data_IF_458413621687
#
_entry.id   IF_458413621687
#
_cell.length_a   1.000
_cell.length_b   1.000
_cell.length_c   1.000
_cell.angle_alpha   90.00
_cell.angle_beta   90.00
_cell.angle_gamma   90.00
#
_symmetry.space_group_name_H-M   'P 1'
#
loop_
_entity.id
_entity.type
_entity.pdbx_description
1 polymer ?
#
# COMPACT_ATOMS: atom_id res chain seq x y z
N UNK A 1 4.27 8.60 18.70
CA UNK A 1 3.08 8.70 18.10
C UNK A 1 2.85 7.56 17.40
N UNK A 2 1.81 6.85 16.94
CA UNK A 2 1.58 5.62 16.59
C UNK A 2 2.06 5.24 15.20
N UNK A 3 3.03 4.21 14.98
CA UNK A 3 3.70 4.40 13.63
C UNK A 3 2.26 4.24 12.70
N UNK A 4 2.36 4.26 10.99
CA UNK A 4 1.76 3.93 10.43
C UNK A 4 1.53 2.86 9.56
N UNK A 5 2.75 2.18 9.96
CA UNK A 5 2.86 0.57 9.95
C UNK A 5 2.86 -0.10 10.90
N UNK A 6 2.18 -1.13 11.83
CA UNK A 6 2.72 -1.99 13.03
C UNK A 6 3.94 -2.84 12.28
N UNK A 7 4.31 -3.14 13.71
CA UNK A 7 5.83 -3.95 13.45
C UNK A 7 5.28 -5.03 13.06
N UNK A 8 4.12 -5.66 13.42
CA UNK A 8 3.51 -7.02 12.67
C UNK A 8 3.08 -6.98 11.14
N UNK A 9 2.87 -5.77 10.69
CA UNK A 9 2.30 -5.48 9.53
C UNK A 9 4.00 -5.30 9.02
N UNK A 10 4.82 -4.69 9.18
CA UNK A 10 6.38 -4.65 8.83
C UNK A 10 7.40 -5.91 8.63
N UNK A 11 7.01 -6.72 9.88
CA UNK A 11 6.91 -8.25 9.65
C UNK A 11 6.96 -8.64 8.39
N UNK A 12 5.61 -9.09 8.60
CA UNK A 12 4.96 -9.59 6.92
C UNK A 12 5.30 -8.92 5.56
N UNK A 13 5.12 -7.29 5.86
CA UNK A 13 5.45 -6.96 4.45
C UNK A 13 7.32 -7.28 3.78
N UNK A 14 8.24 -7.53 5.02
CA UNK A 14 9.24 -7.78 4.70
C UNK A 14 9.47 -9.45 4.34
N UNK A 15 8.51 -10.13 5.37
CA UNK A 15 8.62 -11.94 4.53
C UNK A 15 8.38 -11.23 3.30
N UNK A 16 7.33 -10.74 2.76
CA UNK A 16 6.85 -10.75 1.69
C UNK A 16 7.83 -10.57 0.42
N UNK A 17 8.60 -9.31 0.75
CA UNK A 17 9.78 -8.46 -0.11
C UNK A 17 10.84 -9.68 -0.15
N UNK A 18 11.19 -10.80 1.13
CA UNK A 18 12.35 -11.67 0.70
C UNK A 18 11.37 -12.75 -0.45
N UNK A 19 10.27 -13.33 -0.24
CA UNK A 19 9.88 -14.24 -1.15
C UNK A 19 9.62 -13.67 -2.39
N UNK A 20 9.23 -12.10 -2.66
CA UNK A 20 9.16 -11.95 -4.05
C UNK A 20 10.65 -11.81 -4.65
N UNK A 21 11.79 -11.65 -4.05
CA UNK A 21 12.89 -11.57 -4.84
C UNK A 21 13.10 -13.59 -5.47
N UNK A 22 12.94 -14.57 -4.66
CA UNK A 22 12.58 -15.78 -4.51
C UNK A 22 11.96 -16.51 -5.52
N UNK A 23 10.75 -16.47 -5.75
CA UNK A 23 9.02 -16.57 -6.55
C UNK A 23 9.26 -15.54 -7.12
N UNK A 24 9.40 -16.08 -8.64
CA UNK A 24 8.57 -15.36 -9.79
C UNK A 24 7.22 -15.28 -9.70
N UNK A 25 6.32 -14.43 -9.64
CA UNK A 25 5.16 -14.59 -9.63
C UNK A 25 4.04 -14.22 -8.40
N UNK A 26 5.39 -14.36 -7.10
CA UNK A 26 4.32 -14.04 -5.85
C UNK A 26 3.58 -12.52 -6.07
N UNK A 27 2.30 -12.51 -5.58
CA UNK A 27 1.12 -11.96 -5.19
C UNK A 27 0.20 -12.51 -4.42
N UNK A 28 1.05 -11.48 -3.56
CA UNK A 28 0.45 -12.08 -1.80
C UNK A 28 -1.06 -10.91 -2.08
N UNK A 29 -1.53 -11.39 -1.11
CA UNK A 29 -2.83 -10.15 -0.42
C UNK A 29 -2.49 -9.40 0.03
N UNK A 30 -2.98 -7.55 -0.08
CA UNK A 30 -2.38 -6.60 0.78
C UNK A 30 -2.05 -6.58 1.94
N UNK A 31 -1.21 -6.38 2.83
CA UNK A 31 -0.87 -6.49 4.43
C UNK A 31 -1.18 -4.89 4.48
N UNK A 32 -1.77 -4.09 4.72
CA UNK A 32 -1.75 -2.69 4.97
C UNK A 32 -2.72 -2.11 3.71
N UNK A 33 -3.78 -1.27 4.13
CA UNK A 33 -4.42 -0.26 3.58
C UNK A 33 -3.93 1.43 4.09
N UNK A 34 -3.23 1.96 2.99
CA UNK A 34 -3.43 3.89 3.72
C UNK A 34 -4.14 4.56 2.73
N UNK A 35 -4.41 5.61 3.83
CA UNK A 35 -5.41 6.57 2.53
C UNK A 35 -4.61 8.17 3.25
N UNK A 36 -5.13 8.83 2.73
CA UNK A 36 -5.39 10.51 2.96
C UNK A 36 -7.00 10.86 3.31
N UNK A 37 -7.44 11.22 4.36
CA UNK A 37 -8.70 11.26 4.89
C UNK A 37 -9.34 12.87 4.04
N UNK A 38 -8.59 13.20 3.17
CA UNK A 38 -9.05 15.03 2.65
C UNK A 38 -8.53 14.84 1.41
N UNK A 39 -7.48 13.84 0.61
CA UNK A 39 -6.75 14.04 -0.39
C UNK A 39 -7.37 13.24 -1.31
N UNK A 40 -8.30 11.77 -1.30
CA UNK A 40 -8.88 10.79 -1.84
C UNK A 40 -7.58 9.51 -2.20
N UNK A 41 -6.44 9.95 -1.89
CA UNK A 41 -5.13 9.10 -2.63
C UNK A 41 -5.35 7.52 -1.30
N UNK A 42 -4.94 6.53 -2.23
CA UNK A 42 -4.87 5.03 -1.60
C UNK A 42 -3.79 4.41 -1.54
N UNK A 43 -3.37 3.45 -0.69
CA UNK A 43 -2.03 2.57 -1.45
C UNK A 43 -2.42 1.29 -0.60
N UNK A 44 -2.73 0.62 -1.21
CA UNK A 44 -2.37 -1.49 -1.01
C UNK A 44 -1.15 -1.92 -0.87
N UNK A 45 -0.49 -1.99 0.13
CA UNK A 45 1.09 -2.60 0.49
C UNK A 45 0.74 -3.81 0.74
N UNK A 46 1.82 -4.38 -0.42
CA UNK A 46 2.11 -6.16 -0.10
C UNK A 46 3.08 -6.00 0.46
N UNK A 47 4.64 -5.64 0.09
CA UNK A 47 5.92 -5.83 0.54
C UNK A 47 7.00 -4.67 0.97
N UNK A 48 7.62 -4.50 1.61
CA UNK A 48 8.87 -4.05 1.57
C UNK A 48 9.86 -4.34 1.17
N UNK A 49 11.07 -3.97 0.55
CA UNK A 49 12.47 -3.81 0.59
C UNK A 49 13.04 -4.71 1.30
N UNK A 50 13.55 -5.65 1.12
CA UNK A 50 14.25 -5.78 2.39
C UNK A 50 15.73 -5.38 2.82
N UNK A 51 16.22 -4.71 1.63
CA UNK A 51 17.46 -4.11 1.57
C UNK A 51 17.51 -2.69 1.37
N UNK A 52 15.94 -2.18 1.46
CA UNK A 52 15.82 -0.55 1.59
C UNK A 52 14.44 -0.73 2.31
N UNK A 53 14.32 -0.70 3.81
CA UNK A 53 12.91 -0.39 4.35
C UNK A 53 12.11 0.55 4.32
N UNK A 54 12.82 1.49 3.72
CA UNK A 54 12.01 2.42 3.18
C UNK A 54 10.66 2.56 2.13
N UNK A 55 11.01 1.65 1.44
CA UNK A 55 10.53 1.54 -0.26
C UNK A 55 9.09 0.00 0.12
N UNK A 56 8.70 0.92 -0.26
CA UNK A 56 7.09 -0.04 0.00
C UNK A 56 6.99 -0.73 -1.53
N UNK A 57 6.42 -1.96 -1.53
CA UNK A 57 5.69 -2.37 -3.13
C UNK A 57 4.24 -2.49 -2.96
N UNK A 58 3.16 -2.28 -3.88
CA UNK A 58 1.48 -1.89 -3.91
C UNK A 58 0.83 -1.79 -5.08
N UNK A 59 -0.60 -1.38 -4.89
CA UNK A 59 -0.96 -0.74 -5.31
C UNK A 59 -1.64 1.02 -4.55
N UNK A 60 -1.30 1.75 -5.74
CA UNK A 60 -1.25 2.94 -5.64
C UNK A 60 -2.57 3.79 -6.29
N UNK A 61 -3.72 4.50 -5.75
CA UNK A 61 -4.17 5.57 -6.13
C UNK A 61 -4.10 6.77 -5.52
N UNK A 62 -3.79 7.76 -6.50
CA UNK A 62 -3.77 9.39 -5.93
C UNK A 62 -5.00 10.29 -6.50
N UNK A 63 -6.33 9.18 -6.62
CA UNK A 63 -7.11 9.88 -7.22
C UNK A 63 -6.98 10.10 -8.11
N UNK A 64 -6.58 10.05 -9.36
CA UNK A 64 -6.62 10.72 -10.49
C UNK A 64 -6.90 10.49 -11.56
N UNK A 65 -7.84 9.12 -11.20
CA UNK A 65 -8.25 8.01 -12.25
C UNK A 65 -7.40 6.80 -12.98
N UNK A 66 -6.23 6.98 -12.36
CA UNK A 66 -5.04 5.94 -12.89
C UNK A 66 -4.35 5.34 -12.06
N UNK A 67 -5.27 3.94 -11.11
CA UNK A 67 -4.30 2.98 -10.36
C UNK A 67 -3.13 2.50 -10.85
N UNK A 68 -1.81 2.60 -10.18
CA UNK A 68 -1.05 2.13 -11.00
C UNK A 68 0.10 1.09 -9.97
N UNK A 69 0.26 -0.05 -10.09
CA UNK A 69 1.32 -0.67 -9.50
C UNK A 69 2.84 -0.05 -9.37
N UNK A 70 3.39 -0.17 -8.34
CA UNK A 70 4.78 0.50 -8.01
C UNK A 70 5.27 0.54 -6.54
N UNK A 71 6.48 0.82 -7.10
CA UNK A 71 7.26 1.52 -5.57
C UNK A 71 6.56 2.41 -4.94
N UNK A 72 6.77 2.73 -3.81
CA UNK A 72 6.62 3.82 -3.12
C UNK A 72 7.32 4.31 -1.77
N UNK A 73 8.11 5.36 -1.55
CA UNK A 73 8.40 5.74 0.14
C UNK A 73 7.35 5.96 1.30
N UNK A 74 7.87 4.67 2.19
CA UNK A 74 7.00 4.89 3.07
C UNK A 74 7.41 6.03 4.27
N UNK A 75 8.29 6.97 4.35
CA UNK A 75 8.84 8.23 4.71
C UNK A 75 8.17 9.28 3.94
N UNK A 76 7.82 9.24 2.66
CA UNK A 76 7.26 10.33 1.48
C UNK A 76 5.60 9.98 2.06
N UNK A 77 4.86 9.20 1.99
CA UNK A 77 3.89 8.40 2.26
C UNK A 77 3.03 9.33 3.97
N UNK A 78 3.95 8.68 4.72
CA UNK A 78 3.95 9.21 6.60
C UNK A 78 4.60 10.90 6.47
N UNK A 79 5.35 11.57 5.22
CA UNK A 79 5.30 13.04 5.19
C UNK A 79 3.85 13.77 4.64
N UNK A 80 3.55 13.27 4.01
CA UNK A 80 2.42 13.93 3.07
C UNK A 80 1.52 14.06 3.97
N UNK A 81 0.75 15.57 3.46
CA UNK A 81 -0.35 16.15 4.02
C UNK A 81 -1.54 16.68 3.04
N UNK A 82 -2.43 16.13 3.28
CA UNK A 82 -3.65 16.42 2.21
C UNK A 82 -4.31 18.15 2.60
N UNK A 83 -5.10 18.89 1.61
CA UNK A 83 -5.64 20.09 1.74
C UNK A 83 -5.87 20.77 2.93
N UNK A 84 -6.59 19.98 4.39
CA UNK A 84 -6.54 20.00 5.58
C UNK A 84 -5.63 20.33 6.26
N UNK A 85 -4.32 19.88 5.91
CA UNK A 85 -3.02 19.64 6.66
C UNK A 85 -3.61 18.31 7.36
N UNK A 86 -4.55 17.02 6.68
CA UNK A 86 -4.44 15.93 7.74
C UNK A 86 -3.26 15.24 7.29
N UNK A 87 -2.75 14.09 8.39
CA UNK A 87 -1.59 12.96 8.16
C UNK A 87 -2.31 11.58 7.12
N UNK A 88 -2.03 11.10 7.04
CA UNK A 88 -1.95 9.99 5.87
C UNK A 88 -2.82 8.80 7.17
N UNK A 89 -3.47 7.93 7.34
CA UNK A 89 -3.82 7.32 8.29
C UNK A 89 -3.77 5.66 7.62
N UNK A 90 -4.21 5.29 8.38
CA UNK A 90 -3.72 3.25 8.36
C UNK A 90 -5.69 2.99 8.54
N UNK A 91 -5.80 2.04 7.53
CA UNK A 91 -7.21 1.63 7.58
C UNK A 91 -7.13 0.32 8.36
N UNK A 92 -7.79 0.40 9.87
CA UNK A 92 -7.64 -0.27 11.03
C UNK A 92 -8.51 -2.17 10.69
N UNK A 93 -9.26 -1.14 9.77
CA UNK A 93 -10.44 -2.64 9.74
C UNK A 93 -10.00 -3.30 8.42
N UNK A 94 -9.23 -2.75 7.38
CA UNK A 94 -8.82 -3.30 6.21
C UNK A 94 -8.62 -4.81 6.52
N UNK A 95 -9.37 -5.33 5.70
CA UNK A 95 -9.76 -6.95 5.47
C UNK A 95 -9.06 -7.57 4.04
N UNK A 96 -7.64 -7.65 3.28
CA UNK A 96 -7.44 -8.44 2.16
C UNK A 96 -8.37 -9.87 2.03
N UNK A 97 -8.97 -9.83 0.68
CA UNK A 97 -9.93 -10.83 0.62
C UNK A 97 -9.61 -11.44 -0.70
N UNK A 98 -8.43 -10.60 -1.45
CA UNK A 98 -7.94 -11.00 -3.06
C UNK A 98 -6.54 -10.55 -2.85
N UNK A 99 -5.95 -11.44 -3.67
CA UNK A 99 -4.16 -11.09 -4.09
C UNK A 99 -4.24 -9.61 -4.58
N UNK A 100 -2.88 -8.99 -4.16
CA UNK A 100 -2.66 -7.90 -4.99
C UNK A 100 -3.11 -7.48 -6.49
N UNK A 101 -2.75 -8.24 -7.69
CA UNK A 101 -3.50 -8.65 -9.02
C UNK A 101 -4.84 -8.45 -9.46
N UNK A 102 -5.98 -8.72 -8.18
CA UNK A 102 -7.18 -8.69 -7.89
C UNK A 102 -7.71 -7.47 -8.22
N UNK A 103 -7.23 -6.77 -6.73
CA UNK A 103 -7.19 -5.60 -6.59
C UNK A 103 -6.69 -4.48 -7.54
N UNK A 104 -5.36 -4.81 -8.34
CA UNK A 104 -5.23 -3.69 -9.29
C UNK A 104 -5.90 -4.09 -10.77
N UNK A 105 -6.42 -5.39 -10.74
CA UNK A 105 -7.26 -5.36 -12.14
C UNK A 105 -8.62 -4.72 -11.60
N UNK A 106 -9.34 -4.88 -10.62
CA UNK A 106 -10.88 -4.17 -10.30
C UNK A 106 -10.33 -2.87 -10.19
N UNK A 107 -9.44 -2.14 -10.24
CA UNK A 107 -9.51 -0.86 -9.83
C UNK A 107 -9.05 -0.55 -11.02
N UNK A 108 -8.24 -1.01 -12.03
CA UNK A 108 -8.46 -0.26 -13.88
C UNK A 108 -9.43 -0.13 -14.04
N UNK A 109 -10.38 -1.63 -13.92
CA UNK A 109 -11.35 -1.72 -14.09
C UNK A 109 -12.60 -0.18 -13.41
N UNK A 110 -12.34 0.02 -12.57
CA UNK A 110 -13.30 0.57 -11.90
C UNK A 110 -12.50 2.45 -12.18
N UNK A 111 -11.24 2.72 -12.38
CA UNK A 111 -10.54 4.08 -12.99
C UNK A 111 -10.12 4.67 -10.75
N UNK A 112 -10.28 3.71 -10.22
CA UNK A 112 -10.17 3.78 -8.63
C UNK A 112 -9.96 2.60 -7.88
N UNK A 113 -9.08 2.55 -6.92
CA UNK A 113 -8.59 1.54 -5.69
C UNK A 113 -10.45 1.02 -5.04
N UNK A 114 -11.13 -0.33 -5.26
CA UNK A 114 -12.60 -0.73 -4.78
C UNK A 114 -11.73 -1.95 -3.74
N UNK A 115 -11.94 -1.88 -2.17
CA UNK A 115 -11.96 -2.47 -1.08
C UNK A 115 -13.32 -2.77 -0.40
#
# INVERSE_FOLDING_TARGET
MTPLITDEQRTQLLANGRRSTEEAGFDPPPVAKLFTPDAGATWLLTEIDPEDEDRAFGLCDLGLGCPELGWASVSEIEALRGPLGLPVERDLYFRADKPLSGYARDARLAGRIVT
#
